data_IF_785161978284
#
_entry.id   IF_785161978284
#
_cell.length_a   1.000
_cell.length_b   1.000
_cell.length_c   1.000
_cell.angle_alpha   90.00
_cell.angle_beta   90.00
_cell.angle_gamma   90.00
#
_symmetry.space_group_name_H-M   'P 1'
#
loop_
_entity.id
_entity.type
_entity.pdbx_description
1 polymer ?
#
# COMPACT_ATOMS: atom_id res chain seq x y z
N UNK A 1 -8.98 -0.23 -5.37
CA UNK A 1 -8.38 -1.58 -5.05
C UNK A 1 -8.39 -1.86 -3.74
N UNK A 2 -8.73 -3.72 -3.14
CA UNK A 2 -8.26 -3.86 -1.76
C UNK A 2 -6.84 -4.42 -2.01
N UNK A 3 -5.93 -3.87 -1.28
CA UNK A 3 -5.08 -4.50 -1.01
C UNK A 3 -4.34 -4.68 0.01
N UNK A 4 -4.09 -6.05 0.75
CA UNK A 4 -3.23 -6.84 2.13
C UNK A 4 -1.73 -5.90 1.90
N UNK A 5 -0.86 -5.15 2.90
CA UNK A 5 0.19 -4.89 2.90
C UNK A 5 0.89 -6.24 4.13
N UNK A 6 2.17 -6.22 3.52
CA UNK A 6 2.73 -7.63 4.35
C UNK A 6 4.17 -6.97 4.32
N UNK A 7 4.84 -6.77 5.98
CA UNK A 7 6.12 -6.55 5.82
C UNK A 7 6.96 -7.70 5.77
N UNK A 8 8.49 -7.55 5.61
CA UNK A 8 9.79 -8.76 5.23
C UNK A 8 9.32 -9.90 6.67
N UNK A 9 8.72 -9.60 7.81
CA UNK A 9 8.73 -10.06 8.93
C UNK A 9 7.37 -10.87 8.92
N UNK A 10 6.93 -10.62 7.63
CA UNK A 10 5.14 -11.50 8.08
C UNK A 10 4.51 -10.53 8.97
N UNK A 11 4.43 -9.45 9.59
CA UNK A 11 3.93 -8.69 10.39
C UNK A 11 3.32 -7.50 9.20
N UNK A 12 1.77 -7.08 10.11
CA UNK A 12 1.25 -5.99 8.64
C UNK A 12 1.73 -4.25 9.38
N UNK A 13 1.74 -3.69 8.22
CA UNK A 13 1.81 -2.12 8.91
C UNK A 13 0.56 -1.71 9.85
N UNK A 14 0.45 -1.05 10.48
CA UNK A 14 -0.53 -0.51 11.78
C UNK A 14 -1.47 0.18 10.75
N UNK A 15 -2.70 0.25 11.67
CA UNK A 15 -3.78 1.30 11.43
C UNK A 15 -3.40 2.61 11.60
N UNK A 16 -3.80 3.67 10.12
CA UNK A 16 -3.36 4.76 10.51
C UNK A 16 -2.05 5.24 9.69
N UNK A 17 -1.16 4.04 8.98
CA UNK A 17 -0.24 4.10 8.37
C UNK A 17 -0.74 4.69 6.73
N UNK A 18 -0.11 5.82 6.23
CA UNK A 18 -0.80 6.39 5.32
C UNK A 18 0.48 6.31 3.85
N UNK A 19 -0.03 6.11 2.86
CA UNK A 19 0.31 5.69 1.61
C UNK A 19 0.03 6.61 0.41
N UNK A 20 1.86 7.04 0.20
CA UNK A 20 1.91 8.22 -0.64
C UNK A 20 2.43 7.67 -2.13
N UNK A 21 2.01 8.08 -3.16
CA UNK A 21 2.76 7.78 -4.82
C UNK A 21 3.64 8.91 -4.81
N UNK A 22 4.36 8.71 -5.73
CA UNK A 22 5.72 9.49 -6.10
C UNK A 22 5.86 11.21 -5.92
N UNK A 23 4.41 11.05 -6.33
CA UNK A 23 4.33 12.83 -6.68
C UNK A 23 4.29 13.42 -4.98
N UNK A 24 3.72 12.53 -4.22
CA UNK A 24 3.57 12.76 -2.70
C UNK A 24 1.90 12.83 -2.25
N UNK A 25 1.44 12.50 -3.07
CA UNK A 25 -0.20 12.21 -3.10
C UNK A 25 -0.38 11.08 -1.79
N UNK A 26 -1.53 11.63 -1.01
CA UNK A 26 -1.91 10.39 0.00
C UNK A 26 -2.91 9.64 -1.48
N UNK A 27 -2.82 8.60 -1.13
CA UNK A 27 -3.57 7.67 -2.23
C UNK A 27 -3.98 6.29 -1.48
N UNK A 28 -4.11 5.98 -0.04
CA UNK A 28 -4.42 5.45 0.95
C UNK A 28 -4.30 5.44 2.45
N UNK A 29 -4.77 5.29 3.24
CA UNK A 29 -4.52 4.93 4.61
C UNK A 29 -4.73 3.07 4.68
N UNK A 30 -4.08 2.65 5.77
CA UNK A 30 -4.03 1.69 5.76
C UNK A 30 -4.90 1.24 7.01
N UNK A 31 -5.99 0.17 6.93
CA UNK A 31 -6.78 -0.58 7.99
C UNK A 31 -6.65 -1.25 8.91
N UNK A 32 -7.34 -1.81 9.25
CA UNK A 32 -7.56 -3.28 9.85
C UNK A 32 -6.74 -4.59 9.06
N UNK A 33 -6.12 -5.06 9.90
CA UNK A 33 -5.04 -6.53 9.55
C UNK A 33 -4.05 -6.11 8.00
N UNK A 34 -3.69 -4.66 8.11
CA UNK A 34 -2.24 -4.37 7.22
C UNK A 34 -3.57 -4.30 5.63
N UNK A 35 -5.23 -4.01 5.76
CA UNK A 35 -5.95 -3.85 4.42
C UNK A 35 -5.43 -2.42 4.10
N UNK A 36 -5.68 -2.07 2.78
CA UNK A 36 -5.87 -0.30 2.39
C UNK A 36 -6.45 -0.71 1.25
N UNK A 37 -7.30 0.47 0.96
CA UNK A 37 -8.30 0.78 -0.38
C UNK A 37 -7.66 1.85 -1.17
N UNK A 38 -6.79 1.56 -2.03
CA UNK A 38 -5.93 2.59 -3.07
C UNK A 38 -6.90 2.67 -4.04
N UNK A 39 -6.70 3.96 -4.14
CA UNK A 39 -7.36 4.77 -5.25
C UNK A 39 -6.31 5.79 -5.95
N UNK A 40 -6.79 6.16 -7.19
CA UNK A 40 -5.61 7.20 -7.89
C UNK A 40 -4.28 6.77 -7.94
N UNK A 41 -4.07 5.25 -8.21
CA UNK A 41 -2.88 4.52 -8.80
C UNK A 41 -2.73 4.30 -9.68
N UNK A 42 -1.53 3.75 -10.03
CA UNK A 42 -1.11 3.59 -11.61
C UNK A 42 -0.66 2.16 -11.74
N UNK A 43 -0.75 1.36 -12.54
CA UNK A 43 0.18 0.06 -12.68
C UNK A 43 1.33 -0.01 -12.78
N UNK A 44 2.16 -0.69 -12.02
CA UNK A 44 3.64 -1.03 -12.08
C UNK A 44 4.25 0.35 -11.38
N UNK A 45 3.46 1.13 -10.72
CA UNK A 45 3.41 1.89 -10.01
C UNK A 45 4.11 1.75 -8.14
N UNK A 46 5.09 2.57 -7.58
CA UNK A 46 5.78 2.54 -6.35
C UNK A 46 5.33 3.40 -5.50
N UNK A 47 4.47 2.81 -4.44
CA UNK A 47 4.17 3.79 -3.32
C UNK A 47 4.79 3.34 -2.10
N UNK A 48 5.24 4.47 -0.78
CA UNK A 48 5.86 4.71 0.39
C UNK A 48 4.65 4.91 0.96
N UNK A 49 4.92 3.57 2.03
CA UNK A 49 4.37 3.74 3.15
C UNK A 49 4.79 4.01 4.14
N UNK A 50 3.95 5.15 5.31
CA UNK A 50 4.66 6.01 5.95
C UNK A 50 3.90 5.59 7.83
N UNK A 51 4.62 5.74 8.20
CA UNK A 51 4.02 6.21 10.02
C UNK A 51 5.00 6.42 10.80
N UNK A 52 4.58 7.23 12.03
CA UNK A 52 5.80 7.58 13.27
C UNK A 52 6.53 8.43 12.78
N UNK A 53 6.04 9.11 11.67
CA UNK A 53 6.68 10.26 10.88
C UNK A 53 7.55 9.80 10.14
N UNK A 54 7.78 8.90 9.87
CA UNK A 54 8.96 8.40 8.77
C UNK A 54 8.75 7.65 7.48
N UNK A 55 9.21 7.26 6.34
CA UNK A 55 8.69 6.25 5.63
C UNK A 55 9.71 4.96 6.14
N UNK A 56 9.00 4.04 6.47
CA UNK A 56 9.12 2.54 6.75
C UNK A 56 9.66 1.64 5.80
N UNK A 57 8.30 1.41 4.12
CA UNK A 57 8.80 0.57 3.74
C UNK A 57 8.04 1.35 2.28
N UNK A 58 8.30 0.55 1.21
CA UNK A 58 7.96 0.60 -0.20
C UNK A 58 7.12 -0.26 -0.50
N UNK A 59 6.17 -0.23 -1.45
CA UNK A 59 5.07 -0.89 -1.87
C UNK A 59 4.91 -1.39 -3.62
N UNK A 60 5.04 -2.04 -4.50
CA UNK A 60 4.66 -1.69 -5.83
C UNK A 60 3.58 -2.35 -6.03
N UNK A 61 2.69 -1.55 -6.90
CA UNK A 61 1.37 -2.02 -7.70
C UNK A 61 1.90 -3.03 -8.86
N UNK A 62 1.75 -4.35 -9.27
CA UNK A 62 2.04 -5.61 -10.30
C UNK A 62 0.99 -4.98 -11.41
N UNK A 63 2.15 -5.05 -12.31
CA UNK A 63 1.00 -4.59 -14.20
C UNK A 63 -0.11 -5.55 -13.91
N UNK A 64 -1.19 -5.06 -14.31
CA UNK A 64 -2.50 -5.47 -14.72
C UNK A 64 -4.09 -5.59 -13.83
N UNK A 65 -3.61 -5.13 -12.69
CA UNK A 65 -4.89 -4.84 -11.70
C UNK A 65 -5.52 -3.76 -11.42
N UNK A 66 -6.24 -3.37 -12.62
CA UNK A 66 -7.14 -2.83 -12.93
C UNK A 66 -8.39 -2.90 -12.61
N UNK A 67 -8.37 -4.61 -12.31
CA UNK A 67 -9.93 -5.01 -12.26
C UNK A 67 -10.68 -5.22 -10.95
N UNK A 68 -10.41 -4.32 -9.85
CA UNK A 68 -11.34 -3.97 -8.99
C UNK A 68 -12.24 -5.29 -8.06
N UNK A 69 -11.33 -6.61 -7.73
CA UNK A 69 -12.12 -7.21 -7.02
C UNK A 69 -11.42 -8.39 -6.48
N UNK A 70 -9.70 -8.36 -6.39
CA UNK A 70 -9.19 -9.16 -5.99
C UNK A 70 -8.24 -8.46 -4.64
N UNK A 71 -8.49 -9.02 -3.47
CA UNK A 71 -7.46 -8.57 -2.38
C UNK A 71 -6.48 -9.11 -2.48
N UNK A 72 -5.32 -8.04 -2.98
CA UNK A 72 -3.87 -7.96 -4.16
C UNK A 72 -2.97 -8.15 -2.32
N UNK A 73 -2.15 -9.27 -2.72
CA UNK A 73 -0.77 -9.01 -1.56
C UNK A 73 0.39 -8.36 -2.07
N UNK A 74 0.38 -7.03 -1.18
CA UNK A 74 2.03 -6.13 -1.50
C UNK A 74 2.56 -6.21 -0.17
N UNK A 75 3.76 -6.68 -0.80
CA UNK A 75 4.21 -6.90 -0.44
C UNK A 75 5.64 -5.10 0.63
N UNK A 76 5.63 -5.33 1.50
CA UNK A 76 6.14 -4.04 2.12
C UNK A 76 7.45 -3.90 2.25
N UNK A 77 8.69 -3.44 1.18
CA UNK A 77 10.08 -3.43 1.45
C UNK A 77 10.97 -2.50 1.90
#
# INVERSE_FOLDING_TARGET
MMGTLRLVDNSVPPFGAEIYNADGVSVAMVLEDGKAWLAGINANETLNVMWGGKQQCKVTVPPGENNGRSDMLLPCR
#
